data_IF_947498153067
#
_entry.id   IF_947498153067
#
_cell.length_a   1.000
_cell.length_b   1.000
_cell.length_c   1.000
_cell.angle_alpha   90.00
_cell.angle_beta   90.00
_cell.angle_gamma   90.00
#
_symmetry.space_group_name_H-M   'P 1'
#
loop_
_entity.id
_entity.type
_entity.pdbx_description
1 polymer ?
#
# COMPACT_ATOMS: atom_id res chain seq x y z
N UNK A 1 9.59 12.30 -3.82
CA UNK A 1 8.90 11.32 -4.21
C UNK A 1 8.57 10.83 -2.99
N UNK A 2 7.02 10.21 -3.46
CA UNK A 2 5.94 9.36 -2.49
C UNK A 2 6.72 8.38 -1.28
N UNK A 3 6.54 7.89 -0.78
CA UNK A 3 7.07 7.14 0.04
C UNK A 3 6.18 5.97 0.75
N UNK A 4 5.89 4.77 0.54
CA UNK A 4 5.45 3.79 0.61
C UNK A 4 6.16 2.80 2.21
N UNK A 5 5.23 2.61 3.22
CA UNK A 5 5.31 2.29 4.57
C UNK A 5 5.13 1.08 4.56
N UNK A 6 5.21 -0.23 5.00
CA UNK A 6 4.66 -1.26 5.43
C UNK A 6 4.80 -1.57 7.30
N UNK A 7 4.08 -2.02 7.53
CA UNK A 7 4.03 -2.20 8.98
C UNK A 7 4.72 -3.59 9.10
N UNK A 8 5.37 -3.74 10.64
CA UNK A 8 6.48 -4.60 10.72
C UNK A 8 5.34 -6.43 10.49
N UNK A 9 3.95 -6.54 10.99
CA UNK A 9 3.44 -7.47 11.17
C UNK A 9 3.34 -8.10 9.77
N UNK A 10 3.39 -7.13 8.39
CA UNK A 10 3.21 -7.59 7.20
C UNK A 10 4.52 -8.43 6.73
N UNK A 11 5.49 -7.53 7.03
CA UNK A 11 7.22 -7.77 7.00
C UNK A 11 7.68 -8.90 7.84
N UNK A 12 6.58 -9.52 8.47
CA UNK A 12 7.10 -11.01 8.92
C UNK A 12 6.78 -12.44 8.04
N UNK A 13 5.93 -11.72 6.79
CA UNK A 13 5.16 -12.70 5.88
C UNK A 13 5.88 -12.63 4.64
N UNK A 14 6.42 -11.69 4.60
CA UNK A 14 7.41 -11.25 3.33
C UNK A 14 8.29 -10.21 3.14
N UNK A 15 9.05 -9.78 2.64
CA UNK A 15 9.72 -9.24 2.13
C UNK A 15 9.13 -7.65 2.11
N UNK A 16 9.19 -6.91 2.12
CA UNK A 16 8.49 -5.71 1.78
C UNK A 16 8.88 -4.02 2.77
N UNK A 17 10.14 -4.04 1.88
CA UNK A 17 11.24 -2.65 2.78
C UNK A 17 10.26 -1.41 1.96
N UNK A 18 10.18 -0.19 3.03
CA UNK A 18 9.85 0.70 2.55
C UNK A 18 10.47 1.56 1.70
N UNK A 19 10.22 2.16 0.57
CA UNK A 19 11.20 2.54 -0.68
C UNK A 19 9.72 3.64 -1.02
N UNK A 20 10.75 4.84 -1.89
CA UNK A 20 10.13 6.00 -2.61
C UNK A 20 9.84 5.72 -3.87
N UNK A 21 8.73 6.14 -4.90
CA UNK A 21 8.54 5.85 -6.42
C UNK A 21 8.20 7.40 -6.80
N UNK A 22 8.44 7.48 -7.85
CA UNK A 22 7.41 8.90 -8.47
C UNK A 22 6.59 8.31 -8.41
N UNK A 23 5.19 9.06 -8.11
CA UNK A 23 3.88 8.53 -8.51
C UNK A 23 2.80 9.36 -8.26
N UNK A 24 1.32 9.44 -8.99
CA UNK A 24 1.15 10.74 -8.72
C UNK A 24 -0.21 10.34 -8.20
N UNK A 25 -0.80 8.91 -7.83
CA UNK A 25 -1.44 8.50 -7.38
C UNK A 25 -1.08 7.50 -6.13
N UNK A 26 -2.31 6.70 -5.51
CA UNK A 26 -1.60 5.61 -4.82
C UNK A 26 -1.48 3.99 -5.55
N UNK A 27 -2.69 4.30 -6.28
CA UNK A 27 -2.40 2.72 -7.76
C UNK A 27 -1.31 2.97 -8.34
N UNK A 28 -0.33 4.35 -8.53
CA UNK A 28 0.50 4.05 -9.25
C UNK A 28 1.93 3.25 -8.19
N UNK A 29 2.05 4.37 -7.10
CA UNK A 29 2.77 3.97 -6.03
C UNK A 29 2.78 2.59 -5.99
N UNK A 30 1.60 1.66 -5.87
CA UNK A 30 1.76 0.02 -5.48
C UNK A 30 2.19 -0.51 -6.76
N UNK A 31 1.77 0.12 -7.82
CA UNK A 31 2.17 -0.37 -9.12
C UNK A 31 3.44 -0.60 -9.26
N UNK A 32 3.94 0.65 -9.28
CA UNK A 32 5.89 0.16 -9.39
C UNK A 32 6.48 -0.22 -8.41
N UNK A 33 5.98 -0.63 -6.62
CA UNK A 33 6.32 -1.46 -5.61
C UNK A 33 6.32 -2.69 -6.18
N UNK A 34 5.33 -3.00 -6.82
CA UNK A 34 4.61 -4.44 -6.96
C UNK A 34 5.38 -5.09 -8.25
N UNK A 35 6.28 -4.23 -9.16
CA UNK A 35 7.16 -4.49 -9.88
C UNK A 35 8.68 -5.16 -9.44
N UNK A 36 8.95 -4.37 -8.27
CA UNK A 36 10.10 -4.58 -7.63
C UNK A 36 9.74 -5.87 -6.40
N UNK A 37 8.70 -6.01 -5.97
CA UNK A 37 7.88 -6.78 -4.61
C UNK A 37 7.14 -7.46 -4.88
N UNK A 38 6.84 -8.50 -6.65
CA UNK A 38 5.49 -9.30 -7.04
C UNK A 38 4.86 -10.06 -5.56
N UNK A 39 6.01 -10.34 -4.85
CA UNK A 39 5.02 -11.23 -3.87
C UNK A 39 4.00 -10.49 -2.59
N UNK A 40 5.04 -9.28 -2.46
CA UNK A 40 3.77 -8.26 -1.49
C UNK A 40 2.38 -7.83 -2.47
N UNK A 41 2.31 -8.07 -3.83
CA UNK A 41 0.69 -7.82 -4.25
C UNK A 41 -0.25 -8.53 -3.22
N UNK A 42 0.00 -9.69 -3.72
CA UNK A 42 -0.65 -10.73 -2.86
C UNK A 42 -1.51 -10.77 -1.61
N UNK A 43 -0.73 -10.08 -0.55
CA UNK A 43 -0.88 -9.57 0.55
C UNK A 43 -1.84 -8.27 0.36
N UNK A 44 -1.37 -7.88 -0.35
CA UNK A 44 -2.50 -5.86 0.02
C UNK A 44 -3.76 -6.02 -0.76
N UNK A 45 -3.47 -6.81 -1.93
CA UNK A 45 -4.95 -6.37 -3.19
C UNK A 45 -5.43 -8.48 -3.47
N UNK A 46 -6.69 -8.37 -3.81
CA UNK A 46 -7.18 -9.47 -4.43
C UNK A 46 -7.03 -9.25 -5.77
N UNK A 47 -7.68 -10.65 -5.79
CA UNK A 47 -7.29 -11.10 -7.59
C UNK A 47 -8.33 -9.90 -8.43
N UNK A 48 -9.20 -9.41 -7.91
CA UNK A 48 -9.65 -8.15 -8.59
C UNK A 48 -8.87 -6.54 -8.62
N UNK A 49 -7.63 -6.67 -7.76
CA UNK A 49 -7.18 -4.88 -7.79
C UNK A 49 -7.44 -4.35 -6.40
N UNK A 50 -8.29 -4.79 -5.83
CA UNK A 50 -8.82 -4.15 -4.95
C UNK A 50 -8.09 -4.21 -3.29
N UNK A 51 -8.33 -3.26 -2.43
CA UNK A 51 -7.33 -3.37 -1.29
C UNK A 51 -8.39 -4.85 -0.44
N UNK A 52 -7.09 -5.27 -0.05
CA UNK A 52 -8.15 -6.60 0.97
C UNK A 52 -8.71 -6.05 2.36
N UNK A 53 -9.92 -6.81 2.60
CA UNK A 53 -10.72 -6.07 3.95
C UNK A 53 -9.99 -5.56 5.02
N UNK A 54 -8.97 -6.67 5.11
CA UNK A 54 -7.92 -6.79 6.42
C UNK A 54 -6.65 -5.86 6.09
N UNK A 55 -6.98 -4.96 4.94
CA UNK A 55 -5.43 -4.20 5.12
C UNK A 55 -6.42 -2.85 4.89
N UNK A 56 -5.21 -1.91 5.54
CA UNK A 56 -5.28 -0.86 5.74
C UNK A 56 -4.17 0.22 4.81
N UNK A 57 -5.41 1.18 4.05
CA UNK A 57 -3.84 1.89 3.75
C UNK A 57 -4.05 3.98 4.31
N UNK A 58 -3.08 4.78 4.71
CA UNK A 58 -3.48 5.29 5.09
C UNK A 58 -2.68 6.37 3.95
N UNK A 59 -2.82 7.78 3.87
CA UNK A 59 -2.37 8.85 3.14
C UNK A 59 -2.36 9.71 3.79
N UNK A 60 -0.78 9.95 4.29
CA UNK A 60 -0.49 10.98 5.09
C UNK A 60 -1.35 11.23 6.54
N UNK A 61 -1.61 10.52 6.84
CA UNK A 61 -2.46 10.32 8.18
C UNK A 61 -3.96 10.11 8.14
N UNK A 62 -4.25 10.07 7.15
CA UNK A 62 -5.96 9.79 6.32
C UNK A 62 -6.43 8.24 5.65
N UNK A 63 -7.34 7.99 5.92
CA UNK A 63 -7.77 6.53 5.25
C UNK A 63 -8.09 6.69 4.29
N UNK A 64 -6.71 5.96 2.94
CA UNK A 64 -7.16 5.78 1.93
C UNK A 64 -8.93 6.01 1.06
N UNK A 65 -9.62 6.66 0.34
CA UNK A 65 -10.90 6.95 -0.08
C UNK A 65 -11.16 5.66 -0.96
N UNK A 66 -10.64 5.51 -2.13
CA UNK A 66 -10.62 4.86 -2.90
C UNK A 66 -10.25 3.12 -3.07
N UNK A 67 -10.46 2.05 -1.95
CA UNK A 67 -10.14 0.92 -1.74
C UNK A 67 -9.73 0.38 -3.45
N UNK A 68 -10.73 0.07 -4.67
CA UNK A 68 -11.48 -0.43 -5.47
C UNK A 68 -10.23 -0.51 -6.39
N UNK A 69 -9.44 1.45 -6.24
CA UNK A 69 -8.89 1.84 -7.88
C UNK A 69 -7.53 2.09 -6.97
N UNK A 70 -7.95 2.44 -5.72
CA UNK A 70 -6.65 3.51 -5.36
C UNK A 70 -6.11 4.22 -6.08
N UNK A 71 -7.19 5.40 -6.46
CA UNK A 71 -6.69 7.03 -6.87
C UNK A 71 -6.49 7.71 -6.00
N UNK A 72 -6.76 7.96 -5.19
CA UNK A 72 -6.45 8.78 -3.87
C UNK A 72 -4.85 9.50 -4.51
N UNK A 73 -5.01 10.89 -4.76
CA UNK A 73 -3.59 11.44 -5.13
C UNK A 73 -3.01 11.48 -4.31
N UNK A 74 -1.84 11.58 -4.68
CA UNK A 74 -0.31 12.11 -3.85
C UNK A 74 0.44 13.40 -4.02
N UNK A 75 1.23 13.90 -3.47
CA UNK A 75 1.84 14.82 -3.32
C UNK A 75 3.51 14.37 -3.22
N UNK A 76 4.29 15.55 -3.51
CA UNK A 76 5.35 15.31 -3.54
C UNK A 76 6.56 14.61 -2.60
N UNK A 77 5.84 14.45 -1.09
CA UNK A 77 6.48 14.22 0.01
C UNK A 77 4.92 13.24 0.45
N UNK A 78 4.19 12.88 0.13
CA UNK A 78 3.32 11.69 0.38
C UNK A 78 3.81 10.30 1.26
N UNK A 79 3.02 10.40 2.39
CA UNK A 79 3.79 8.60 3.23
C UNK A 79 2.31 8.00 2.97
N UNK A 80 2.37 6.90 2.55
CA UNK A 80 1.47 6.09 2.39
C UNK A 80 1.93 5.17 3.49
N UNK A 81 1.06 4.41 4.21
CA UNK A 81 1.60 3.67 5.46
C UNK A 81 0.38 2.34 5.18
N UNK A 82 0.84 1.32 4.60
CA UNK A 82 -0.08 0.09 4.89
C UNK A 82 0.21 -0.76 5.92
N UNK A 83 -0.64 -0.94 6.59
CA UNK A 83 -1.01 -2.45 7.22
C UNK A 83 -1.92 -3.59 7.26
N UNK A 84 -1.27 -4.33 7.65
CA UNK A 84 -2.16 -5.34 7.97
C UNK A 84 -3.22 -5.58 10.08
N UNK A 85 -4.63 -5.14 9.73
CA UNK A 85 -5.33 -5.11 10.32
C UNK A 85 -5.37 -6.56 11.72
N UNK A 86 -4.53 -7.02 12.48
CA UNK A 86 -4.81 -7.83 13.67
C UNK A 86 -6.02 -8.19 13.93
N UNK A 87 -7.03 -8.21 12.84
CA UNK A 87 -8.41 -8.80 13.52
C UNK A 87 -8.69 -9.96 13.94
N UNK A 88 -8.65 -10.72 15.15
CA UNK A 88 -8.73 -11.76 14.97
C UNK A 88 -9.97 -12.27 14.25
N UNK A 89 -10.41 -11.71 13.29
CA UNK A 89 -10.90 -11.99 12.18
C UNK A 89 -10.44 -12.60 11.47
#
# INVERSE_FOLDING_TARGET
MPQIIFTPNLARHTQCPEQEFVAGNVAELLAKYFEEWPQVRGFVLDDQGHVRKHVKVLVDGHNMKDRARQSDPLGADSKVYVFQALSGG
#
